data_IF_392698058938
#
_entry.id   IF_392698058938
#
_cell.length_a   1.000
_cell.length_b   1.000
_cell.length_c   1.000
_cell.angle_alpha   90.00
_cell.angle_beta   90.00
_cell.angle_gamma   90.00
#
_symmetry.space_group_name_H-M   'P 1'
#
loop_
_entity.id
_entity.type
_entity.pdbx_description
1 polymer ?
#
# COMPACT_ATOMS: atom_id res chain seq x y z
N UNK A 1 -3.10 -2.66 -32.11
CA UNK A 1 -4.93 -2.89 -30.96
C UNK A 1 -4.73 -3.90 -29.70
N UNK A 2 -4.29 -3.10 -28.04
CA UNK A 2 -3.46 -4.06 -27.07
C UNK A 2 -4.77 -4.13 -26.57
N UNK A 3 -5.49 -5.34 -26.49
CA UNK A 3 -6.72 -6.03 -25.69
C UNK A 3 -5.76 -6.54 -24.62
N UNK A 4 -5.52 -6.06 -23.54
CA UNK A 4 -5.34 -6.26 -22.09
C UNK A 4 -6.58 -6.69 -21.70
N UNK A 5 -7.35 -8.05 -21.88
CA UNK A 5 -8.17 -8.63 -21.20
C UNK A 5 -7.62 -9.13 -19.87
N UNK A 6 -7.39 -8.47 -18.93
CA UNK A 6 -7.45 -8.82 -17.47
C UNK A 6 -8.25 -10.03 -17.08
N UNK A 7 -8.41 -11.09 -17.51
CA UNK A 7 -8.97 -12.38 -17.00
C UNK A 7 -9.76 -12.43 -16.00
N UNK A 8 -10.79 -11.77 -15.68
CA UNK A 8 -11.42 -11.07 -14.38
C UNK A 8 -11.86 -11.91 -14.19
N UNK A 9 -13.22 -12.84 -15.10
CA UNK A 9 -13.94 -13.58 -14.53
C UNK A 9 -13.59 -14.94 -15.13
N UNK A 10 -12.48 -15.22 -15.60
CA UNK A 10 -11.68 -16.51 -16.61
C UNK A 10 -10.36 -16.84 -16.22
N UNK A 11 -9.91 -17.71 -16.22
CA UNK A 11 -8.89 -18.80 -16.20
C UNK A 11 -7.80 -17.84 -16.79
N UNK A 12 -6.41 -17.68 -16.23
CA UNK A 12 -5.82 -17.11 -17.02
C UNK A 12 -4.73 -18.16 -17.85
N UNK A 13 -4.87 -18.28 -19.44
CA UNK A 13 -4.07 -18.85 -20.34
C UNK A 13 -2.46 -19.21 -19.40
N UNK A 14 -2.23 -20.58 -19.68
CA UNK A 14 -0.61 -20.70 -19.21
C UNK A 14 0.60 -20.41 -19.88
N UNK A 15 -0.01 -19.38 -21.46
CA UNK A 15 1.21 -18.69 -22.14
C UNK A 15 0.77 -17.33 -21.77
N UNK A 16 -0.08 -16.23 -20.40
CA UNK A 16 -0.72 -15.12 -20.22
C UNK A 16 -0.26 -14.86 -18.81
N UNK A 17 0.48 -15.99 -18.51
CA UNK A 17 1.16 -15.97 -16.49
C UNK A 17 2.39 -15.08 -16.77
N UNK A 18 2.33 -14.52 -15.38
CA UNK A 18 3.69 -13.00 -15.39
C UNK A 18 4.27 -13.77 -14.18
N UNK A 19 5.83 -13.94 -14.56
CA UNK A 19 6.54 -14.35 -13.94
C UNK A 19 6.67 -13.67 -12.57
N UNK A 20 7.41 -14.27 -11.42
CA UNK A 20 7.22 -14.09 -10.23
C UNK A 20 8.08 -12.77 -9.93
N UNK A 21 8.91 -12.59 -10.72
CA UNK A 21 10.22 -11.42 -10.46
C UNK A 21 9.09 -10.11 -11.14
N UNK A 22 8.37 -10.23 -12.15
CA UNK A 22 7.44 -9.49 -12.20
C UNK A 22 6.24 -8.86 -11.94
N UNK A 23 5.99 -9.48 -10.98
CA UNK A 23 4.77 -9.72 -9.78
C UNK A 23 5.65 -8.99 -8.45
N UNK A 24 6.80 -9.31 -8.42
CA UNK A 24 7.37 -9.19 -7.00
C UNK A 24 8.33 -7.14 -7.41
N UNK A 25 8.22 -7.10 -9.10
CA UNK A 25 8.27 -5.85 -8.98
C UNK A 25 7.47 -4.70 -8.67
N UNK A 26 6.13 -5.28 -9.37
CA UNK A 26 5.04 -4.79 -8.95
C UNK A 26 4.38 -4.55 -7.85
N UNK A 27 4.84 -5.60 -6.77
CA UNK A 27 4.78 -4.75 -5.05
C UNK A 27 5.60 -4.10 -4.82
N UNK A 28 7.14 -3.90 -5.46
CA UNK A 28 8.42 -3.25 -4.68
C UNK A 28 7.76 -1.67 -5.14
N UNK A 29 6.86 -1.43 -6.30
CA UNK A 29 6.41 -0.30 -6.85
C UNK A 29 5.61 0.27 -5.70
N UNK A 30 4.79 -0.83 -5.31
CA UNK A 30 3.76 -0.47 -4.00
C UNK A 30 4.21 -0.16 -2.80
N UNK A 31 5.65 -0.20 -2.34
CA UNK A 31 6.35 -0.39 -1.51
C UNK A 31 6.54 1.62 -1.43
N UNK A 32 6.85 2.39 -2.79
CA UNK A 32 6.45 4.14 -2.83
C UNK A 32 5.52 4.48 -2.42
N UNK A 33 4.28 3.63 -2.07
CA UNK A 33 3.05 4.73 -1.48
C UNK A 33 2.98 5.21 -0.10
N UNK A 34 2.43 6.45 0.37
CA UNK A 34 2.40 7.34 1.39
C UNK A 34 1.76 6.43 2.43
N UNK A 35 1.46 5.36 2.37
CA UNK A 35 1.13 5.34 3.13
C UNK A 35 2.31 4.09 4.50
N UNK A 36 3.02 3.67 3.47
CA UNK A 36 4.45 2.91 4.27
C UNK A 36 5.40 4.09 4.77
N UNK A 37 5.14 4.87 4.48
CA UNK A 37 5.52 6.31 4.95
C UNK A 37 5.37 6.97 6.42
N UNK A 38 3.75 6.89 6.45
CA UNK A 38 2.95 6.91 7.51
C UNK A 38 2.78 5.82 8.82
N UNK A 39 3.03 4.35 8.13
CA UNK A 39 3.43 3.62 8.98
C UNK A 39 4.51 3.78 9.64
N UNK A 40 5.68 4.06 9.28
CA UNK A 40 7.29 4.46 9.54
C UNK A 40 7.00 5.57 10.52
N UNK A 41 6.29 6.68 10.49
CA UNK A 41 6.45 7.83 11.17
C UNK A 41 5.41 7.19 12.03
N UNK A 42 4.36 6.52 12.50
CA UNK A 42 3.89 6.15 13.53
C UNK A 42 4.78 5.06 14.38
N UNK A 43 5.16 4.11 13.76
CA UNK A 43 6.29 3.54 14.72
C UNK A 43 7.37 4.63 15.23
N UNK A 44 7.87 5.35 14.27
CA UNK A 44 9.37 6.27 14.95
C UNK A 44 8.48 7.03 16.00
N UNK A 45 7.59 7.29 15.89
CA UNK A 45 6.81 7.89 17.24
C UNK A 45 6.19 7.18 18.27
N UNK A 46 6.10 5.92 18.23
CA UNK A 46 5.31 5.20 19.21
C UNK A 46 6.61 4.06 19.97
N UNK A 47 7.99 3.91 19.37
CA UNK A 47 8.65 2.59 19.78
C UNK A 47 9.86 3.57 19.22
N UNK A 48 10.97 2.69 19.98
CA UNK A 48 12.60 2.63 20.32
C UNK A 48 12.66 2.31 18.52
N UNK A 49 13.89 2.97 18.32
CA UNK A 49 14.46 2.35 16.61
C UNK A 49 14.45 0.96 16.50
N UNK A 50 15.45 0.24 17.80
CA UNK A 50 15.58 -1.06 17.39
C UNK A 50 14.02 -2.18 17.69
N UNK A 51 13.21 -1.99 18.37
CA UNK A 51 11.99 -2.27 18.00
C UNK A 51 10.56 -1.81 17.45
N UNK A 52 10.84 -0.70 16.55
CA UNK A 52 10.08 -0.34 15.43
C UNK A 52 10.68 -1.37 13.97
N UNK A 53 12.36 -1.57 13.93
CA UNK A 53 12.75 -2.67 12.92
C UNK A 53 12.08 -3.66 13.39
N UNK A 54 12.23 -4.56 14.52
CA UNK A 54 12.08 -5.79 14.55
C UNK A 54 10.44 -6.59 14.10
N UNK A 55 9.48 -4.93 14.42
CA UNK A 55 8.11 -5.19 13.99
C UNK A 55 8.09 -5.17 12.88
N UNK A 56 8.78 -4.41 12.23
CA UNK A 56 8.55 -4.40 10.77
C UNK A 56 9.15 -5.49 9.98
N UNK A 57 9.82 -6.28 10.47
CA UNK A 57 11.06 -7.47 10.42
C UNK A 57 9.93 -8.63 9.77
N UNK A 58 9.45 -8.71 11.70
CA UNK A 58 8.48 -9.68 11.55
C UNK A 58 7.69 -9.78 11.20
N UNK A 59 7.16 -8.24 11.17
CA UNK A 59 5.58 -8.31 10.65
C UNK A 59 5.74 -8.53 8.54
N UNK A 60 6.45 -7.85 7.95
CA UNK A 60 6.58 -8.49 6.92
C UNK A 60 7.38 -9.50 6.59
N UNK A 61 7.68 -10.34 7.66
CA UNK A 61 7.98 -11.81 7.10
C UNK A 61 6.45 -12.60 7.11
N UNK A 62 5.88 -12.57 8.46
CA UNK A 62 4.60 -12.97 8.32
C UNK A 62 3.86 -12.80 7.42
N UNK A 63 3.44 -11.30 6.50
CA UNK A 63 2.89 -10.95 5.45
C UNK A 63 3.59 -11.41 4.29
N UNK A 64 4.82 -11.80 4.28
CA UNK A 64 5.43 -12.70 2.51
C UNK A 64 5.44 -14.02 2.83
N UNK A 65 5.21 -14.79 4.30
CA UNK A 65 4.49 -15.94 4.08
C UNK A 65 2.83 -16.10 3.85
N UNK A 66 2.17 -15.02 4.06
CA UNK A 66 0.48 -15.53 3.76
C UNK A 66 0.91 -14.71 1.92
N UNK A 67 1.38 -13.92 1.85
CA UNK A 67 0.74 -13.53 0.77
C UNK A 67 1.50 -14.56 -0.75
N UNK A 68 2.58 -15.26 0.22
CA UNK A 68 3.06 -16.41 -0.60
C UNK A 68 2.40 -17.52 -0.91
N UNK A 69 1.77 -18.02 0.50
CA UNK A 69 0.61 -18.95 -0.15
C UNK A 69 -0.34 -18.40 -0.65
N UNK A 70 -0.80 -17.47 -0.64
CA UNK A 70 -2.30 -17.12 -1.39
C UNK A 70 -1.35 -17.18 -3.04
N UNK A 71 -0.73 -16.84 -3.40
CA UNK A 71 -0.11 -16.72 -4.42
C UNK A 71 0.40 -18.33 -4.89
N UNK A 72 0.74 -18.79 -4.23
CA UNK A 72 0.58 -20.14 -4.64
C UNK A 72 -0.49 -20.87 -5.33
N UNK A 73 -1.45 -20.82 -4.07
CA UNK A 73 -2.98 -21.61 -4.30
C UNK A 73 -3.71 -20.52 -5.78
N UNK A 74 -3.39 -19.29 -5.64
CA UNK A 74 -3.86 -18.27 -7.18
C UNK A 74 -2.90 -19.07 -7.91
N UNK A 75 -1.46 -19.67 -8.51
CA UNK A 75 -0.88 -19.70 -9.45
C UNK A 75 -1.34 -21.12 -9.81
N UNK A 76 -1.68 -22.22 -8.79
CA UNK A 76 -2.07 -23.51 -9.30
C UNK A 76 -3.56 -23.64 -10.09
N UNK A 77 -4.49 -22.92 -9.29
CA UNK A 77 -5.97 -22.72 -9.89
C UNK A 77 -5.97 -21.97 -11.35
N UNK A 78 -4.94 -21.00 -10.79
CA UNK A 78 -5.18 -19.91 -12.65
C UNK A 78 -6.63 -19.27 -12.62
N UNK A 79 -7.47 -18.56 -11.51
CA UNK A 79 -8.30 -18.25 -10.84
C UNK A 79 -8.03 -16.27 -10.36
N UNK A 80 -8.27 -15.45 -10.46
CA UNK A 80 -8.24 -14.57 -9.58
C UNK A 80 -8.59 -14.73 -7.99
N UNK A 81 -8.04 -14.13 -7.24
CA UNK A 81 -8.09 -14.32 -5.62
C UNK A 81 -9.71 -14.29 -5.16
N UNK A 82 -10.64 -13.60 -5.73
CA UNK A 82 -11.89 -13.48 -5.75
C UNK A 82 -12.89 -15.13 -6.41
N UNK A 83 -12.39 -15.59 -7.03
CA UNK A 83 -12.70 -17.10 -7.86
C UNK A 83 -12.53 -17.78 -6.96
N UNK A 84 -11.04 -17.72 -6.45
CA UNK A 84 -10.94 -18.74 -5.13
C UNK A 84 -11.54 -18.87 -3.66
N UNK A 85 -12.32 -17.71 -3.57
CA UNK A 85 -12.65 -17.70 -2.17
C UNK A 85 -14.21 -18.31 -2.78
N UNK A 86 -14.52 -18.14 -3.68
CA UNK A 86 -15.73 -18.96 -3.93
C UNK A 86 -15.77 -20.47 -4.07
N UNK A 87 -14.46 -20.93 -4.48
CA UNK A 87 -13.98 -22.20 -4.54
C UNK A 87 -13.91 -23.12 -3.36
N UNK A 88 -13.18 -22.32 -2.52
CA UNK A 88 -12.79 -22.59 -1.01
C UNK A 88 -13.76 -22.82 0.15
N UNK A 89 -15.38 -22.47 -0.57
CA UNK A 89 -16.24 -23.39 0.46
C UNK A 89 -17.71 -22.29 0.29
N UNK A 90 -16.95 -20.59 0.60
CA UNK A 90 -18.07 -19.58 0.51
C UNK A 90 -19.18 -19.49 -0.36
N UNK A 91 -19.18 -20.08 -1.47
CA UNK A 91 -20.45 -20.37 -2.46
C UNK A 91 -20.22 -18.69 -3.07
N UNK A 92 -21.17 -18.54 -3.98
CA UNK A 92 -21.60 -17.55 -4.64
C UNK A 92 -21.77 -15.99 -3.76
N UNK A 93 -22.75 -16.90 -2.43
CA UNK A 93 -22.80 -15.32 -1.95
C UNK A 93 -21.93 -14.99 -0.94
N UNK A 94 -21.04 -15.95 -0.46
CA UNK A 94 -19.37 -15.48 0.55
C UNK A 94 -18.47 -15.07 -0.38
N UNK A 95 -18.73 -15.32 -1.71
CA UNK A 95 -17.22 -14.54 -2.32
C UNK A 95 -17.62 -13.30 -2.49
N UNK A 96 -19.50 -12.60 -2.53
CA UNK A 96 -19.57 -11.76 -2.80
C UNK A 96 -19.56 -10.65 -1.55
N UNK A 97 -19.53 -11.38 -0.25
CA UNK A 97 -19.37 -10.70 1.14
C UNK A 97 -17.77 -10.54 1.43
N UNK A 98 -17.03 -11.32 0.44
CA UNK A 98 -15.48 -11.04 0.70
C UNK A 98 -15.26 -10.22 0.04
N UNK A 99 -15.85 -10.12 -1.45
CA UNK A 99 -15.51 -8.56 -2.24
C UNK A 99 -15.81 -7.21 -1.84
N UNK A 100 -17.04 -7.53 -0.98
CA UNK A 100 -17.89 -6.07 -0.18
C UNK A 100 -16.91 -5.63 0.65
N UNK A 101 -16.19 -6.56 1.52
CA UNK A 101 -15.41 -5.81 2.76
C UNK A 101 -13.63 -5.74 2.04
N UNK A 102 -13.46 -6.40 0.99
CA UNK A 102 -11.93 -5.74 0.46
C UNK A 102 -12.48 -4.48 -0.09
N UNK A 103 -13.71 -4.40 -1.59
CA UNK A 103 -14.36 -2.86 -1.89
C UNK A 103 -14.18 -2.23 -0.47
N UNK A 104 -14.86 -2.76 0.63
CA UNK A 104 -14.98 -1.30 2.01
C UNK A 104 -13.44 -1.36 2.32
N UNK A 105 -12.96 -1.88 2.24
CA UNK A 105 -11.35 -1.71 2.85
C UNK A 105 -9.87 -1.53 2.04
N UNK A 106 -10.36 -0.67 0.58
CA UNK A 106 -9.92 -0.47 -0.24
C UNK A 106 -10.31 1.10 -0.38
N UNK A 107 -11.73 1.54 -0.24
CA UNK A 107 -12.33 2.72 -0.08
C UNK A 107 -11.42 3.65 1.19
N UNK A 108 -11.79 3.01 1.92
CA UNK A 108 -10.75 3.20 3.43
C UNK A 108 -9.73 4.02 2.93
N UNK A 109 -8.91 2.77 2.83
CA UNK A 109 -7.20 2.96 2.37
C UNK A 109 -7.24 4.48 1.45
N UNK A 110 -8.20 4.44 0.16
CA UNK A 110 -7.95 5.69 -0.91
C UNK A 110 -8.43 6.86 0.34
N UNK A 111 -9.76 6.65 1.19
CA UNK A 111 -9.73 7.96 1.86
C UNK A 111 -8.41 8.82 2.78
N UNK A 112 -7.77 7.62 3.48
CA UNK A 112 -6.51 8.11 3.90
C UNK A 112 -5.60 8.83 3.13
N UNK A 113 -5.62 8.15 1.94
CA UNK A 113 -4.51 8.65 1.20
C UNK A 113 -4.61 9.84 0.93
N UNK A 114 -6.07 10.19 0.49
CA UNK A 114 -6.39 11.00 -0.16
C UNK A 114 -6.41 12.59 0.68
N UNK A 115 -6.86 12.27 2.15
CA UNK A 115 -7.25 13.09 3.07
C UNK A 115 -5.71 13.95 3.73
N UNK A 116 -4.44 12.72 3.44
CA UNK A 116 -3.30 13.35 3.49
C UNK A 116 -2.66 14.36 2.33
N UNK A 117 -2.94 13.58 1.27
CA UNK A 117 -2.74 14.23 -0.09
C UNK A 117 -4.03 15.87 0.15
N UNK A 118 -5.10 15.69 0.36
CA UNK A 118 -5.75 17.09 0.61
C UNK A 118 -4.90 18.23 1.63
N UNK A 119 -4.86 17.86 2.45
CA UNK A 119 -3.85 18.31 3.72
C UNK A 119 -2.44 19.01 3.39
N UNK A 120 -1.34 18.29 2.64
CA UNK A 120 -0.73 18.68 1.72
C UNK A 120 -0.70 19.62 1.01
N UNK A 121 -1.86 19.73 0.12
CA UNK A 121 -2.88 20.39 -1.03
C UNK A 121 -2.79 21.89 -0.25
N UNK A 122 -3.71 21.57 0.34
CA UNK A 122 -4.39 23.07 1.29
C UNK A 122 -3.22 23.47 2.13
N UNK A 123 -1.61 22.96 2.53
CA UNK A 123 -1.06 23.86 3.18
C UNK A 123 -0.05 24.28 2.24
N UNK A 124 0.16 23.83 0.89
CA UNK A 124 0.46 24.05 0.02
C UNK A 124 0.58 25.73 -0.82
N UNK A 125 -1.15 25.57 -0.65
CA UNK A 125 -1.98 26.76 -1.01
C UNK A 125 -2.21 27.86 -0.38
N UNK A 126 -1.44 27.48 0.92
CA UNK A 126 -1.49 28.55 1.62
C UNK A 126 -2.83 28.56 3.14
N UNK A 127 -3.04 27.65 3.16
CA UNK A 127 -4.38 27.02 4.16
C UNK A 127 -5.92 27.54 3.16
N UNK A 128 -5.88 28.21 2.35
CA UNK A 128 -6.74 29.11 1.58
C UNK A 128 -7.93 28.20 1.44
N UNK A 129 -7.82 27.13 0.73
CA UNK A 129 -9.49 25.72 0.17
C UNK A 129 -9.84 25.21 1.47
N UNK A 130 -8.87 24.73 2.64
CA UNK A 130 -9.62 23.98 3.71
C UNK A 130 -10.06 22.81 3.55
N UNK A 131 -9.75 22.08 4.20
CA UNK A 131 -9.84 20.34 3.90
C UNK A 131 -10.85 19.88 2.95
N UNK A 132 -12.41 20.49 3.27
CA UNK A 132 -13.34 19.81 2.43
C UNK A 132 -13.22 19.52 1.04
N UNK A 133 -12.97 21.42 0.49
CA UNK A 133 -12.71 21.65 -0.59
C UNK A 133 -11.29 20.73 -1.28
N UNK A 134 -10.28 20.61 -0.89
CA UNK A 134 -8.88 20.33 -0.55
C UNK A 134 -9.09 18.80 -0.92
N UNK A 135 -9.80 18.00 -0.47
CA UNK A 135 -10.08 16.53 -0.47
C UNK A 135 -11.25 16.64 -1.71
N UNK A 136 -12.40 17.50 -1.99
CA UNK A 136 -13.17 17.02 -2.32
C UNK A 136 -12.37 16.98 -4.30
N UNK A 137 -11.67 18.06 -4.09
CA UNK A 137 -10.79 18.38 -5.69
C UNK A 137 -9.73 16.94 -5.53
N UNK A 138 -8.95 16.64 -5.04
CA UNK A 138 -7.69 16.02 -4.99
C UNK A 138 -8.43 14.77 -5.26
N UNK A 139 -10.05 14.19 -4.54
CA UNK A 139 -10.32 12.94 -4.65
C UNK A 139 -11.25 12.66 -6.15
N UNK A 140 -11.53 14.01 -6.36
CA UNK A 140 -11.99 13.71 -8.03
C UNK A 140 -10.86 13.82 -9.06
N UNK A 141 -9.80 14.63 -9.14
CA UNK A 141 -9.07 14.55 -9.81
C UNK A 141 -8.18 13.56 -10.31
N UNK A 142 -8.15 12.64 -9.05
CA UNK A 142 -7.31 11.07 -8.86
C UNK A 142 -8.59 10.07 -9.62
N UNK A 143 -9.85 10.42 -9.12
CA UNK A 143 -10.54 9.44 -9.55
C UNK A 143 -10.73 9.35 -11.31
N UNK A 144 -11.04 10.65 -11.61
CA UNK A 144 -11.07 11.16 -13.34
C UNK A 144 -9.80 10.61 -13.76
N UNK A 145 -8.26 10.71 -13.32
CA UNK A 145 -7.68 10.59 -13.93
C UNK A 145 -7.09 9.16 -14.22
N UNK A 146 -7.80 8.34 -13.28
CA UNK A 146 -7.63 6.42 -13.10
C UNK A 146 -9.11 6.23 -14.01
N UNK A 147 -10.25 6.80 -14.24
CA UNK A 147 -10.89 6.73 -15.04
C UNK A 147 -10.42 6.28 -16.71
N UNK A 148 -9.24 7.81 -17.08
CA UNK A 148 -8.68 7.82 -18.17
C UNK A 148 -7.82 6.49 -18.56
N UNK A 149 -7.30 5.71 -17.71
CA UNK A 149 -7.05 4.70 -17.48
C UNK A 149 -5.67 4.61 -17.03
N UNK A 150 -5.11 3.21 -17.35
CA UNK A 150 -3.98 2.87 -16.97
C UNK A 150 -2.91 3.69 -17.75
N UNK A 151 -3.08 4.36 -19.03
CA UNK A 151 -2.13 5.02 -19.74
C UNK A 151 -1.75 6.08 -19.05
N UNK A 152 -2.59 7.06 -18.14
CA UNK A 152 -2.81 8.19 -17.70
C UNK A 152 -1.58 8.05 -15.92
N UNK A 153 -2.34 7.27 -15.55
CA UNK A 153 -1.83 6.44 -14.41
C UNK A 153 -0.39 6.02 -14.25
N UNK A 154 0.33 5.36 -15.18
CA UNK A 154 1.60 4.99 -15.62
C UNK A 154 2.40 6.47 -16.08
N UNK A 155 2.05 7.58 -16.35
CA UNK A 155 2.70 8.05 -16.78
C UNK A 155 2.94 9.11 -15.80
N UNK A 156 1.95 9.62 -14.68
CA UNK A 156 1.51 10.39 -13.52
C UNK A 156 2.91 9.16 -12.29
N UNK A 157 2.22 8.03 -12.38
CA UNK A 157 3.43 7.25 -11.49
C UNK A 157 4.94 7.37 -11.59
N UNK A 158 5.37 7.50 -13.12
CA UNK A 158 6.74 7.54 -13.47
C UNK A 158 7.39 9.05 -12.86
N UNK A 159 6.75 10.12 -13.21
CA UNK A 159 7.17 10.93 -12.37
C UNK A 159 7.24 11.21 -10.82
N UNK A 160 5.87 10.84 -10.59
CA UNK A 160 5.67 10.94 -9.00
C UNK A 160 6.84 9.95 -8.20
N UNK A 161 6.94 8.96 -8.39
CA UNK A 161 7.53 7.90 -7.35
C UNK A 161 9.42 8.55 -7.23
N UNK A 162 9.68 8.88 -8.94
CA UNK A 162 11.48 9.26 -8.94
C UNK A 162 11.02 10.71 -7.75
N UNK A 163 10.27 11.57 -7.65
CA UNK A 163 10.31 12.49 -7.16
C UNK A 163 9.78 12.34 -5.69
N UNK A 164 9.40 11.79 -5.21
CA UNK A 164 8.99 10.80 -3.87
C UNK A 164 10.29 10.39 -3.27
N UNK A 165 10.78 9.66 -4.12
CA UNK A 165 11.98 9.22 -3.53
C UNK A 165 13.25 10.47 -3.35
N UNK A 166 13.36 11.19 -4.41
CA UNK A 166 14.10 12.28 -3.92
C UNK A 166 13.73 13.10 -3.00
N UNK A 167 12.59 13.29 -2.85
CA UNK A 167 11.81 14.25 -1.23
C UNK A 167 12.31 13.29 -0.14
N UNK A 168 12.00 12.47 -0.27
CA UNK A 168 12.00 11.59 1.11
C UNK A 168 13.94 11.48 1.44
N UNK A 169 14.69 11.44 0.35
CA UNK A 169 15.99 11.41 0.20
C UNK A 169 16.73 12.64 0.73
N UNK A 170 15.99 13.99 0.37
CA UNK A 170 16.66 15.20 0.88
C UNK A 170 16.21 15.10 2.20
N UNK A 171 14.63 14.90 2.46
CA UNK A 171 14.23 15.34 3.86
C UNK A 171 15.27 14.84 5.10
N UNK A 172 15.81 13.18 4.65
CA UNK A 172 16.41 12.58 5.56
C UNK A 172 17.55 12.68 5.34
N UNK A 173 18.37 13.33 4.40
CA UNK A 173 19.85 13.70 4.34
C UNK A 173 19.75 15.26 5.46
N UNK A 174 18.98 15.63 4.99
CA UNK A 174 18.50 17.46 5.85
C UNK A 174 18.73 16.89 7.40
N UNK A 175 17.91 15.98 7.58
CA UNK A 175 17.06 15.54 9.54
C UNK A 175 18.55 15.20 9.83
N UNK A 176 19.05 14.66 9.12
CA UNK A 176 20.56 13.45 9.88
C UNK A 176 21.31 14.21 9.58
N UNK A 177 22.31 15.39 9.18
CA UNK A 177 22.95 15.95 8.75
C UNK A 177 24.09 16.52 10.12
N UNK A 178 22.62 17.25 10.68
CA UNK A 178 22.96 17.77 12.34
C UNK A 178 22.75 16.93 13.40
N UNK A 179 22.15 15.69 13.27
CA UNK A 179 22.46 14.72 13.98
C UNK A 179 23.38 13.60 14.47
N UNK A 180 23.58 13.07 15.66
CA UNK A 180 24.27 11.69 15.49
C UNK A 180 23.80 10.98 15.51
N UNK A 181 24.37 9.74 14.59
CA UNK A 181 23.69 8.56 14.30
C UNK A 181 22.95 7.77 15.63
N UNK A 182 24.36 7.60 16.92
CA UNK A 182 24.69 7.24 18.23
C UNK A 182 23.02 7.59 19.10
N UNK A 183 23.03 9.15 18.90
CA UNK A 183 21.96 9.70 20.17
C UNK A 183 20.54 9.41 19.61
N UNK A 184 20.04 9.55 17.72
CA UNK A 184 18.94 9.29 17.28
C UNK A 184 18.41 7.18 17.78
N UNK A 185 19.55 6.66 17.47
CA UNK A 185 19.10 5.14 18.18
C UNK A 185 18.75 4.93 19.78
N UNK A 186 19.18 5.61 20.51
CA UNK A 186 18.72 5.66 22.05
C UNK A 186 18.01 6.73 22.26
N UNK A 187 17.46 7.74 21.21
CA UNK A 187 16.00 8.40 21.45
C UNK A 187 14.65 7.87 22.17
N UNK A 188 14.41 8.20 22.92
CA UNK A 188 13.20 8.01 23.30
C UNK A 188 11.51 8.32 22.46
N UNK A 189 10.72 7.66 22.14
CA UNK A 189 10.02 7.70 21.79
C UNK A 189 9.12 8.98 22.44
N UNK A 190 8.40 10.52 21.84
CA UNK A 190 7.62 10.91 22.40
C UNK A 190 6.10 10.60 21.96
N UNK A 191 6.03 9.80 21.65
CA UNK A 191 4.53 9.14 21.90
C UNK A 191 3.94 8.20 22.49
N UNK A 192 2.79 7.98 23.06
CA UNK A 192 2.08 6.78 23.36
C UNK A 192 3.08 5.84 23.07
N UNK A 193 3.43 4.49 23.98
CA UNK A 193 4.14 3.28 23.90
C UNK A 193 3.76 2.23 23.30
N UNK A 194 4.29 1.73 22.00
CA UNK A 194 3.69 0.67 21.40
C UNK A 194 4.37 -0.75 22.10
N UNK A 195 3.46 -1.69 22.01
CA UNK A 195 3.78 -2.90 21.93
C UNK A 195 4.54 -3.68 20.99
N UNK A 196 5.63 -3.83 21.09
CA UNK A 196 6.07 -4.77 19.59
C UNK A 196 5.27 -5.89 19.14
N UNK A 197 4.22 -6.37 19.48
CA UNK A 197 3.28 -7.35 19.26
C UNK A 197 2.12 -5.75 18.48
N UNK A 198 1.90 -4.78 19.05
CA UNK A 198 1.10 -4.05 18.46
C UNK A 198 1.75 -3.12 17.39
N UNK A 199 2.93 -3.26 16.92
CA UNK A 199 3.40 -2.95 16.13
C UNK A 199 3.85 -3.96 15.07
N UNK A 200 4.05 -5.08 15.01
CA UNK A 200 3.98 -6.18 14.34
C UNK A 200 1.90 -6.07 13.07
N UNK A 201 1.37 -6.25 14.59
CA UNK A 201 -0.18 -6.15 13.75
C UNK A 201 -0.60 -5.01 13.22
N UNK A 202 0.26 -3.81 13.10
CA UNK A 202 -0.29 -2.39 12.58
C UNK A 202 0.60 -2.88 10.95
N UNK A 203 1.63 -3.42 10.89
CA UNK A 203 2.41 -3.74 9.52
C UNK A 203 1.77 -4.71 8.77
N UNK A 204 1.59 -5.98 9.67
CA UNK A 204 0.75 -7.30 8.86
C UNK A 204 -0.52 -6.34 8.34
N UNK A 205 -1.10 -6.06 9.25
CA UNK A 205 -2.96 -5.25 8.87
C UNK A 205 -3.17 -4.30 7.92
N UNK A 206 -1.97 -3.61 8.16
CA UNK A 206 -1.61 -2.25 7.01
C UNK A 206 -1.55 -2.96 5.38
N UNK A 207 -0.79 -4.23 5.54
CA UNK A 207 -0.69 -4.61 4.26
C UNK A 207 -1.23 -6.29 3.85
N UNK A 208 -1.75 -6.80 4.63
CA UNK A 208 -2.78 -7.96 4.24
C UNK A 208 -4.03 -7.63 2.88
N UNK A 209 -4.48 -6.41 2.83
CA UNK A 209 -4.95 -6.34 2.10
C UNK A 209 -5.27 -6.48 0.52
N UNK A 210 -3.54 -5.83 0.44
CA UNK A 210 -3.00 -6.11 -0.73
C UNK A 210 -2.48 -7.84 -1.41
N UNK A 211 -2.21 -8.70 -0.20
CA UNK A 211 -2.29 -9.81 -0.64
C UNK A 211 -3.36 -10.55 -1.40
N UNK A 212 -4.49 -10.19 -0.79
CA UNK A 212 -5.99 -10.15 -1.42
C UNK A 212 -5.98 -10.07 -3.08
N UNK A 213 -5.58 -9.08 -3.37
CA UNK A 213 -5.30 -7.94 -4.33
C UNK A 213 -3.92 -8.75 -5.39
N UNK A 214 -3.07 -9.18 -5.29
CA UNK A 214 -1.83 -9.66 -5.59
C UNK A 214 -2.38 -10.05 -6.86
N UNK A 215 -1.81 -10.10 -8.23
CA UNK A 215 -2.53 -10.80 -9.30
C UNK A 215 -1.49 -12.11 -9.69
N UNK A 216 -2.46 -13.09 -10.39
CA UNK A 216 -1.92 -14.73 -10.47
C UNK A 216 -1.59 -14.70 -11.82
#
# INVERSE_FOLDING_TARGET
MIKIEDYPLTRVPQDKRVSFLSVAIVHMGMLTALDQFMLGAVLGHSMTLFDAFIAIFIGSLIFGVVTYGLGLAGMREGISGSLLARWCGFGRLGSVLIGVVVAISLLGWFGIQNAIFAKSLDFALGNKLGFGLAAGLSGTLLTILVAFGFKALRIAARIAVPMFIMLVAYISITVLSGHNLQEIIQLVPPGEPLTISAGITIVVGGAIVASLMTPI
#
